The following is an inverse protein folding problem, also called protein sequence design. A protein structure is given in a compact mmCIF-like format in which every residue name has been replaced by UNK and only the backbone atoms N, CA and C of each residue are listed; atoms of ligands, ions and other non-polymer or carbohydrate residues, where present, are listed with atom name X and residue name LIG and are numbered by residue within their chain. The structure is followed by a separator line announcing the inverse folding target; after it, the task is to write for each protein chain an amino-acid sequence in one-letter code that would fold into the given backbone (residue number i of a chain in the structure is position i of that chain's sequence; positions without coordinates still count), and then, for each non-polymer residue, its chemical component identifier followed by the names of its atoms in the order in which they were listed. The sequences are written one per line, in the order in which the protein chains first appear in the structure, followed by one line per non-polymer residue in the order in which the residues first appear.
data_IF_692020304053
#
_entry.id   IF_692020304053
#
_cell.length_a   1.000
_cell.length_b   1.000
_cell.length_c   1.000
_cell.angle_alpha   90.00
_cell.angle_beta   90.00
_cell.angle_gamma   90.00
#
_symmetry.space_group_name_H-M   'P 1'
#
loop_
_entity.id
_entity.type
_entity.pdbx_description
1 polymer ?
#
# COMPACT_ATOMS: atom_id res chain seq x y z
N UNK A 1 -9.90 -40.89 -14.25
CA UNK A 1 -9.34 -39.76 -13.32
C UNK A 1 -8.25 -38.79 -13.72
N UNK A 2 -7.56 -38.40 -15.22
CA UNK A 2 -6.85 -36.99 -15.68
C UNK A 2 -7.83 -36.45 -15.44
N UNK A 3 -9.42 -36.60 -16.23
CA UNK A 3 -10.12 -35.46 -15.99
C UNK A 3 -10.49 -34.29 -14.43
N UNK A 4 -10.63 -35.34 -13.21
CA UNK A 4 -10.86 -35.19 -12.31
C UNK A 4 -9.55 -34.29 -11.55
N UNK A 5 -8.26 -34.82 -11.61
CA UNK A 5 -7.18 -33.80 -11.50
C UNK A 5 -7.01 -32.36 -12.09
N UNK A 6 -7.34 -32.05 -13.71
CA UNK A 6 -7.53 -31.26 -14.08
C UNK A 6 -8.31 -30.32 -13.86
N UNK A 7 -9.45 -30.51 -13.07
CA UNK A 7 -10.78 -29.76 -12.80
C UNK A 7 -10.29 -29.43 -11.93
N UNK A 8 -9.68 -30.04 -10.59
CA UNK A 8 -8.51 -29.64 -9.24
C UNK A 8 -8.00 -28.54 -9.57
N UNK A 9 -6.95 -28.69 -10.60
CA UNK A 9 -6.11 -27.95 -10.89
C UNK A 9 -6.55 -26.27 -10.85
N UNK A 10 -7.55 -26.68 -12.09
CA UNK A 10 -8.33 -25.15 -12.64
C UNK A 10 -8.46 -24.27 -11.85
N UNK A 11 -9.54 -25.37 -10.88
CA UNK A 11 -9.80 -24.45 -9.51
C UNK A 11 -8.67 -24.41 -8.55
N UNK A 12 -7.88 -24.61 -8.31
CA UNK A 12 -6.57 -23.68 -7.08
C UNK A 12 -6.15 -22.79 -8.30
N UNK A 13 -5.89 -22.89 -9.18
CA UNK A 13 -5.46 -21.75 -10.27
C UNK A 13 -6.20 -20.25 -10.27
N UNK A 14 -8.03 -20.47 -10.51
CA UNK A 14 -9.12 -19.57 -10.19
C UNK A 14 -8.64 -19.19 -8.87
N UNK A 15 -8.88 -19.79 -7.69
CA UNK A 15 -8.22 -19.42 -6.38
C UNK A 15 -7.03 -18.64 -6.38
N UNK A 16 -5.90 -18.81 -6.79
CA UNK A 16 -4.78 -17.88 -6.68
C UNK A 16 -4.88 -16.55 -7.55
N UNK A 17 -5.54 -17.16 -8.61
CA UNK A 17 -5.86 -15.57 -9.55
C UNK A 17 -6.52 -15.03 -8.95
N UNK A 18 -7.99 -14.77 -8.36
CA UNK A 18 -8.28 -14.54 -7.26
C UNK A 18 -8.11 -13.46 -5.94
N UNK A 19 -6.85 -14.77 -5.47
CA UNK A 19 -5.70 -13.18 -4.22
C UNK A 19 -5.11 -13.06 -4.65
N UNK A 20 -4.50 -12.94 -6.19
CA UNK A 20 -3.77 -11.66 -6.41
C UNK A 20 -4.33 -10.34 -7.07
N UNK A 21 -5.57 -10.81 -7.83
CA UNK A 21 -6.43 -9.90 -7.77
C UNK A 21 -6.95 -8.63 -6.42
N UNK A 22 -6.93 -9.62 -5.71
CA UNK A 22 -7.62 -8.64 -4.54
C UNK A 22 -6.08 -7.73 -3.55
N UNK A 23 -5.07 -8.85 -3.59
CA UNK A 23 -3.63 -8.50 -3.50
C UNK A 23 -3.46 -6.95 -4.27
N UNK A 24 -3.74 -7.06 -5.29
CA UNK A 24 -3.43 -5.96 -6.12
C UNK A 24 -4.28 -4.72 -6.22
N UNK A 25 -5.71 -4.70 -6.17
CA UNK A 25 -6.60 -4.10 -6.01
C UNK A 25 -6.61 -3.28 -4.20
N UNK A 26 -5.73 -3.91 -3.17
CA UNK A 26 -5.32 -3.32 -1.77
C UNK A 26 -4.47 -2.47 -1.97
N UNK A 27 -3.33 -3.37 -2.95
CA UNK A 27 -2.16 -2.15 -2.93
C UNK A 27 -2.60 -0.79 -3.58
N UNK A 28 -3.14 -0.74 -4.50
CA UNK A 28 -3.90 0.00 -5.35
C UNK A 28 -4.41 1.59 -4.21
N UNK A 29 -5.64 0.60 -3.62
CA UNK A 29 -6.01 1.71 -2.39
C UNK A 29 -5.08 1.95 -1.81
N UNK A 30 -3.74 1.38 -1.09
CA UNK A 30 -2.94 1.93 -0.04
C UNK A 30 -2.53 2.75 -0.70
N UNK A 31 -1.63 2.81 -1.75
CA UNK A 31 -0.97 3.82 -3.07
C UNK A 31 -2.07 4.82 -3.34
N UNK A 32 -3.05 5.14 -3.08
CA UNK A 32 -4.22 5.99 -3.18
C UNK A 32 -4.21 6.91 -1.96
N UNK A 33 -4.11 6.33 -0.70
CA UNK A 33 -4.03 6.43 1.01
C UNK A 33 -2.86 7.27 1.15
N UNK A 34 -1.62 6.70 0.70
CA UNK A 34 -0.14 7.42 0.69
C UNK A 34 -0.15 8.74 0.01
N UNK A 35 -0.87 8.79 -0.86
CA UNK A 35 -0.65 9.93 -2.09
C UNK A 35 -1.68 11.29 -1.13
N UNK A 36 -2.89 10.76 -0.79
CA UNK A 36 -3.95 11.78 0.18
C UNK A 36 -3.09 12.11 1.36
N UNK A 37 -2.20 11.07 2.22
CA UNK A 37 -1.52 11.63 3.25
C UNK A 37 0.01 12.58 2.99
N UNK A 38 0.52 12.16 1.88
CA UNK A 38 1.74 13.28 1.56
C UNK A 38 0.81 14.18 0.42
N UNK A 39 -0.27 14.38 0.15
CA UNK A 39 -0.88 15.69 -0.02
C UNK A 39 -1.54 16.43 1.26
N UNK A 40 -1.54 15.77 2.26
CA UNK A 40 -2.51 16.25 3.74
C UNK A 40 -0.79 17.19 4.03
N UNK A 41 0.54 16.38 4.25
CA UNK A 41 1.88 16.50 5.20
C UNK A 41 2.07 18.16 4.12
N UNK A 42 2.04 18.02 3.19
CA UNK A 42 2.55 19.24 1.88
C UNK A 42 1.65 20.31 1.86
N UNK A 43 0.26 19.95 2.23
CA UNK A 43 -0.54 21.26 3.20
C UNK A 43 -0.42 22.04 3.99
N UNK A 44 0.00 20.98 5.50
CA UNK A 44 0.95 21.94 6.60
C UNK A 44 1.51 22.01 6.37
N UNK A 45 2.72 21.54 5.75
CA UNK A 45 3.69 22.57 6.11
C UNK A 45 3.35 23.62 5.14
N UNK A 46 2.58 23.57 4.01
CA UNK A 46 2.03 25.10 3.57
C UNK A 46 1.89 26.42 4.59
N UNK A 47 0.70 25.70 5.04
CA UNK A 47 -0.03 26.10 6.23
C UNK A 47 1.09 27.23 7.15
N UNK A 48 1.76 26.25 7.63
CA UNK A 48 2.92 26.38 8.56
C UNK A 48 3.96 27.63 8.19
N UNK A 49 4.62 27.28 7.32
CA UNK A 49 5.19 28.45 5.81
C UNK A 49 4.83 29.69 5.99
N UNK A 50 3.24 29.95 5.60
CA UNK A 50 2.39 30.83 5.65
C UNK A 50 2.19 31.51 7.14
N UNK A 51 2.31 30.87 8.46
CA UNK A 51 1.91 31.40 9.63
C UNK A 51 3.59 31.69 10.00
N UNK A 52 4.62 31.18 9.11
CA UNK A 52 6.04 31.77 10.40
C UNK A 52 6.75 32.97 9.30
N UNK A 53 6.12 33.78 8.25
CA UNK A 53 5.99 35.07 7.89
C UNK A 53 5.74 36.21 8.45
N UNK A 54 6.40 36.01 10.23
CA UNK A 54 5.74 37.47 10.80
C UNK A 54 6.79 38.23 11.29
N UNK A 55 6.53 38.85 10.31
CA UNK A 55 8.08 40.30 10.52
C UNK A 55 7.99 41.03 11.52
N UNK A 56 6.90 40.78 12.56
CA UNK A 56 6.44 41.87 14.22
C UNK A 56 6.80 41.02 14.81
N UNK A 57 7.27 42.41 15.92
CA UNK A 57 7.39 41.66 17.52
C UNK A 57 6.05 41.45 18.32
N UNK A 58 6.14 40.09 18.38
CA UNK A 58 4.98 39.71 19.01
C UNK A 58 5.11 39.98 20.86
N UNK A 59 3.56 40.42 21.32
CA UNK A 59 3.57 40.14 22.58
C UNK A 59 3.26 39.03 22.86
N UNK A 60 3.76 39.05 24.32
CA UNK A 60 3.62 37.77 25.19
C UNK A 60 2.67 37.10 24.87
N UNK A 61 1.36 37.05 24.52
CA UNK A 61 -0.07 36.46 24.56
C UNK A 61 0.16 36.32 22.50
N UNK A 62 0.72 36.36 21.77
CA UNK A 62 1.04 36.44 20.78
C UNK A 62 2.18 35.21 20.90
N UNK A 63 3.07 35.64 21.45
CA UNK A 63 4.17 34.21 21.33
C UNK A 63 3.69 33.40 22.40
N UNK A 64 3.04 32.85 23.49
CA UNK A 64 2.72 31.55 23.79
C UNK A 64 1.79 31.30 22.70
N UNK A 65 0.74 31.97 22.00
CA UNK A 65 0.01 31.36 21.12
C UNK A 65 0.64 30.55 20.09
N UNK A 66 1.42 31.11 19.43
CA UNK A 66 2.29 30.72 18.42
C UNK A 66 3.25 29.41 18.51
N UNK A 67 3.36 29.76 20.17
CA UNK A 67 3.98 28.60 20.96
C UNK A 67 3.22 27.28 20.58
N UNK A 68 2.20 27.60 20.94
CA UNK A 68 1.28 26.30 20.80
C UNK A 68 0.60 25.45 19.56
N UNK A 69 0.36 26.88 18.71
CA UNK A 69 0.33 26.36 17.14
C UNK A 69 1.61 25.44 16.64
N UNK A 70 2.96 25.39 17.15
CA UNK A 70 3.86 24.92 16.74
C UNK A 70 4.26 23.38 17.17
N UNK A 71 3.13 23.49 18.30
CA UNK A 71 3.81 21.98 19.90
C UNK A 71 2.52 21.35 18.68
N UNK A 72 1.23 21.53 18.23
CA UNK A 72 0.24 21.37 17.24
C UNK A 72 0.83 20.60 15.70
N UNK A 73 1.29 21.55 15.49
CA UNK A 73 1.92 21.42 13.95
C UNK A 73 2.62 20.06 13.82
N UNK A 74 3.87 20.18 15.14
CA UNK A 74 4.72 18.97 15.22
C UNK A 74 4.14 17.84 15.68
N UNK A 75 2.91 17.74 15.93
CA UNK A 75 2.45 16.33 16.50
C UNK A 75 1.93 15.96 15.38
N UNK A 76 0.85 17.26 14.69
CA UNK A 76 -0.01 16.38 13.35
C UNK A 76 1.53 16.37 12.20
N UNK A 77 2.03 16.35 11.95
CA UNK A 77 3.77 15.97 11.21
C UNK A 77 4.15 14.42 11.82
N UNK A 78 4.34 14.23 13.14
CA UNK A 78 5.08 13.30 13.27
C UNK A 78 3.51 12.15 13.34
N UNK A 79 2.26 12.41 13.48
CA UNK A 79 1.37 11.64 13.38
C UNK A 79 0.85 11.08 11.90
N UNK A 80 1.18 11.99 10.68
CA UNK A 80 1.49 11.51 9.20
C UNK A 80 2.68 10.95 9.11
N UNK A 81 3.40 11.11 9.65
CA UNK A 81 4.74 10.80 9.59
C UNK A 81 4.88 8.99 10.16
N UNK A 82 3.81 8.68 11.23
CA UNK A 82 3.80 7.49 11.71
C UNK A 82 2.98 6.93 10.84
N UNK A 83 1.67 7.40 10.16
CA UNK A 83 0.58 6.44 9.18
C UNK A 83 1.39 6.22 8.10
N UNK A 84 2.58 7.37 7.17
CA UNK A 84 2.84 7.02 6.43
C UNK A 84 4.30 5.87 6.50
N UNK A 85 4.73 5.44 7.57
CA UNK A 85 5.50 4.64 8.04
C UNK A 85 5.05 3.21 8.03
N UNK A 86 3.49 2.88 9.24
CA UNK A 86 3.10 2.18 9.03
C UNK A 86 2.38 1.02 7.34
N UNK A 87 1.89 2.26 6.50
CA UNK A 87 1.20 2.12 5.30
C UNK A 87 2.52 1.19 4.12
N UNK A 88 3.51 2.24 4.34
CA UNK A 88 4.95 1.50 3.49
C UNK A 88 5.19 0.24 4.00
N UNK A 89 5.32 -0.18 5.30
CA UNK A 89 5.31 -1.44 5.91
C UNK A 89 4.19 -2.52 5.37
N UNK A 90 3.00 -2.10 5.65
CA UNK A 90 1.82 -3.03 4.99
C UNK A 90 1.91 -3.13 3.67
N UNK A 91 2.20 -2.24 2.97
CA UNK A 91 2.51 -2.20 1.12
C UNK A 91 3.63 -2.94 0.76
N UNK A 92 4.90 -3.26 1.71
CA UNK A 92 6.02 -3.78 1.47
C UNK A 92 5.27 -5.70 2.02
N UNK A 93 4.77 -5.74 2.55
CA UNK A 93 4.14 -7.00 3.15
C UNK A 93 3.52 -7.73 1.85
N UNK A 94 2.30 -6.99 1.54
CA UNK A 94 1.38 -7.10 0.81
C UNK A 94 2.09 -7.25 -0.79
N UNK A 95 3.15 -6.21 -0.91
CA UNK A 95 3.69 -7.36 -2.38
C UNK A 95 4.74 -7.92 -2.50
N UNK A 96 5.14 -8.61 -1.13
CA UNK A 96 6.10 -9.57 -0.95
C UNK A 96 5.13 -11.10 -1.33
N UNK A 97 3.70 -10.89 -0.79
CA UNK A 97 2.14 -11.65 -0.59
C UNK A 97 2.18 -12.11 -2.37
N UNK A 98 1.69 -10.44 -3.22
CA UNK A 98 1.90 -10.82 -4.31
C UNK A 98 2.26 -11.62 -5.02
N UNK A 99 4.22 -11.17 -5.05
CA UNK A 99 5.14 -11.87 -5.87
C UNK A 99 4.67 -13.58 -5.22
N UNK A 100 4.83 -13.83 -4.20
CA UNK A 100 4.45 -15.32 -3.83
C UNK A 100 3.60 -16.21 -4.57
N UNK A 101 2.56 -15.46 -4.79
CA UNK A 101 1.25 -15.40 -5.45
C UNK A 101 1.41 -15.75 -7.04
N UNK A 102 2.22 -14.79 -7.44
CA UNK A 102 2.63 -14.82 -9.16
C UNK A 102 4.23 -16.04 -9.07
N UNK A 103 4.41 -16.27 -8.28
CA UNK A 103 5.59 -17.33 -8.14
C UNK A 103 4.69 -18.80 -7.83
N UNK A 104 3.63 -19.13 -7.31
CA UNK A 104 2.91 -20.21 -7.19
C UNK A 104 1.91 -20.28 -8.74
N UNK A 105 1.18 -19.42 -9.07
CA UNK A 105 0.82 -19.42 -10.35
C UNK A 105 1.44 -19.76 -11.40
N UNK A 106 2.87 -18.85 -11.62
CA UNK A 106 3.53 -19.61 -12.60
C UNK A 106 4.07 -20.94 -12.59
N UNK A 107 4.18 -21.69 -11.31
CA UNK A 107 4.50 -22.69 -10.98
C UNK A 107 3.17 -24.15 -11.78
N UNK A 108 1.46 -23.47 -11.14
CA UNK A 108 0.70 -24.36 -11.55
C UNK A 108 0.25 -24.58 -13.12
N UNK A 109 0.90 -23.37 -13.56
CA UNK A 109 0.75 -23.03 -15.12
C UNK A 109 1.73 -24.12 -15.71
N UNK A 110 2.94 -24.23 -15.56
CA UNK A 110 3.46 -24.81 -16.39
C UNK A 110 3.85 -26.55 -15.97
N UNK A 111 3.06 -26.60 -14.49
CA UNK A 111 2.59 -28.05 -14.64
C UNK A 111 1.27 -29.03 -15.18
N UNK A 112 0.63 -28.08 -15.57
CA UNK A 112 -0.65 -28.02 -16.21
C UNK A 112 -0.12 -28.56 -18.06
N UNK A 113 0.56 -27.10 -18.04
CA UNK A 113 1.01 -27.03 -19.70
C UNK A 113 1.70 -28.66 -19.67
N UNK A 114 2.40 -29.28 -18.79
CA UNK A 114 3.59 -30.88 -18.85
C UNK A 114 1.97 -31.48 -18.63
N UNK A 115 1.07 -31.42 -18.11
CA UNK A 115 -0.36 -32.81 -18.17
C UNK A 115 -1.06 -32.40 -19.64
N UNK A 116 -1.18 -31.05 -20.31
CA UNK A 116 -1.83 -31.15 -21.54
C UNK A 116 -1.12 -32.12 -22.43
N UNK A 117 0.52 -31.69 -22.80
CA UNK A 117 1.32 -32.30 -23.43
C UNK A 117 1.16 -33.83 -23.13
N UNK A 118 1.68 -34.19 -21.75
CA UNK A 118 1.13 -35.96 -21.81
C UNK A 118 0.04 -36.71 -22.17
N UNK A 119 -1.30 -35.71 -21.96
CA UNK A 119 -2.43 -35.96 -22.99
C UNK A 119 -2.56 -35.72 -24.51
N UNK A 120 -1.89 -35.25 -24.97
CA UNK A 120 -2.14 -34.96 -26.66
C UNK A 120 -0.95 -36.19 -27.13
N UNK A 121 0.40 -36.60 -26.10
CA UNK A 121 0.90 -38.06 -26.68
C UNK A 121 0.31 -38.99 -26.61
N UNK A 122 -0.64 -39.28 -25.97
CA UNK A 122 -1.31 -40.13 -25.51
C UNK A 122 -2.99 -40.39 -26.33
#
# INVERSE_FOLDING_TARGET
MLTRLLAIRRLREQRLHAQLQTACRQLADMQRQQRDLLAAQRRLQRAWRHHGVVGDVLDRAAWQRFRAELADYDLRDRELAGQLGTLQTGMQSLQATAAGLRARLRKAQRGQHKLQLLLEET
#
